data_IF_969459224662
#
_entry.id   IF_969459224662
#
_cell.length_a   1.000
_cell.length_b   1.000
_cell.length_c   1.000
_cell.angle_alpha   90.00
_cell.angle_beta   90.00
_cell.angle_gamma   90.00
#
_symmetry.space_group_name_H-M   'P 1'
#
loop_
_entity.id
_entity.type
_entity.pdbx_description
1 polymer ?
#
# COMPACT_ATOMS: atom_id res chain seq x y z
N UNK A 1 -6.77 -26.88 8.68
CA UNK A 1 -6.15 -26.20 9.00
C UNK A 1 -6.81 -24.56 9.17
N UNK A 2 -6.87 -24.31 10.57
CA UNK A 2 -7.36 -22.71 10.83
C UNK A 2 -6.37 -21.36 10.09
N UNK A 3 -6.95 -20.97 9.39
CA UNK A 3 -6.15 -20.08 8.53
C UNK A 3 -6.43 -18.83 9.61
N UNK A 4 -5.01 -18.70 10.67
CA UNK A 4 -4.65 -17.68 11.10
C UNK A 4 -5.53 -16.45 11.03
N UNK A 5 -5.07 -16.30 9.42
CA UNK A 5 -5.47 -14.69 8.85
C UNK A 5 -7.19 -15.28 7.87
N UNK A 6 -7.85 -14.24 8.21
CA UNK A 6 -8.86 -14.08 7.48
C UNK A 6 -9.19 -13.91 6.22
N UNK A 7 -9.92 -14.85 5.42
CA UNK A 7 -9.98 -14.84 3.41
C UNK A 7 -9.50 -13.50 3.27
N UNK A 8 -10.33 -12.70 3.52
CA UNK A 8 -10.17 -11.24 2.82
C UNK A 8 -8.67 -10.69 3.01
N UNK A 9 -8.13 -11.31 3.59
CA UNK A 9 -6.68 -10.41 4.11
C UNK A 9 -5.80 -11.17 3.02
N UNK A 10 -6.04 -12.18 2.68
CA UNK A 10 -4.87 -13.42 1.98
C UNK A 10 -4.91 -12.74 0.30
N UNK A 11 -6.88 -12.54 0.34
CA UNK A 11 -6.83 -12.11 -1.09
C UNK A 11 -5.68 -10.74 -1.45
N UNK A 12 -5.71 -9.70 -0.78
CA UNK A 12 -5.03 -8.72 -0.84
C UNK A 12 -3.60 -9.16 -0.43
N UNK A 13 -3.05 -9.92 0.01
CA UNK A 13 -1.84 -10.18 -0.60
C UNK A 13 -1.15 -10.66 -1.19
N UNK A 14 -2.37 -12.11 -2.11
CA UNK A 14 -2.50 -12.83 -3.30
C UNK A 14 -2.61 -11.35 -4.26
N UNK A 15 -3.08 -10.39 -4.46
CA UNK A 15 -3.23 -9.20 -5.24
C UNK A 15 -1.76 -8.54 -5.33
N UNK A 16 -1.18 -8.23 -4.38
CA UNK A 16 0.22 -7.76 -4.09
C UNK A 16 1.20 -8.88 -4.68
N UNK A 17 1.37 -10.22 -4.56
CA UNK A 17 1.84 -10.96 -5.28
C UNK A 17 2.06 -11.13 -6.40
N UNK A 18 0.44 -11.07 -7.28
CA UNK A 18 -0.09 -11.48 -8.30
C UNK A 18 0.86 -9.87 -8.76
N UNK A 19 0.37 -9.09 -8.88
CA UNK A 19 0.84 -7.70 -9.13
C UNK A 19 2.18 -7.74 -9.75
N UNK A 20 2.92 -8.37 -8.29
CA UNK A 20 4.03 -7.63 -8.32
C UNK A 20 4.81 -8.76 -9.38
N UNK A 21 4.45 -10.39 -9.36
CA UNK A 21 5.26 -11.14 -10.21
C UNK A 21 4.49 -11.04 -11.56
N UNK A 22 3.29 -10.75 -11.86
CA UNK A 22 2.92 -10.45 -13.40
C UNK A 22 3.76 -9.19 -13.90
N UNK A 23 3.40 -8.23 -13.13
CA UNK A 23 4.25 -6.42 -13.73
C UNK A 23 5.45 -6.61 -13.44
N UNK A 24 6.25 -7.68 -13.16
CA UNK A 24 7.31 -8.21 -13.11
C UNK A 24 8.14 -9.49 -13.93
N UNK A 25 7.76 -9.74 -15.20
CA UNK A 25 8.25 -10.64 -15.71
C UNK A 25 10.20 -10.71 -15.67
N UNK A 26 10.79 -9.78 -15.09
CA UNK A 26 12.36 -9.68 -15.13
C UNK A 26 12.96 -8.36 -14.37
N UNK A 27 12.37 -7.69 -14.21
CA UNK A 27 12.30 -6.42 -14.01
C UNK A 27 12.47 -5.46 -12.59
N UNK A 28 12.21 -5.90 -11.42
CA UNK A 28 11.76 -5.75 -10.05
C UNK A 28 13.10 -5.79 -9.18
N UNK A 29 13.95 -6.80 -9.62
CA UNK A 29 14.84 -7.17 -8.70
C UNK A 29 16.18 -6.15 -9.30
N UNK A 30 16.29 -5.62 -9.68
CA UNK A 30 17.46 -4.52 -10.28
C UNK A 30 16.74 -2.85 -10.01
N UNK A 31 15.49 -2.89 -9.63
CA UNK A 31 15.36 -1.45 -9.42
C UNK A 31 15.58 -0.28 -8.31
N UNK A 32 16.25 -0.48 -7.05
CA UNK A 32 15.96 -0.08 -6.39
C UNK A 32 17.04 0.22 -6.30
N UNK A 33 18.08 0.31 -7.36
CA UNK A 33 19.56 0.54 -7.52
C UNK A 33 19.71 1.58 -8.25
N UNK A 34 18.33 2.00 -9.56
CA UNK A 34 18.60 3.38 -9.93
C UNK A 34 17.19 4.11 -10.46
N UNK A 35 17.28 5.25 -9.94
CA UNK A 35 15.32 5.52 -9.92
C UNK A 35 15.37 6.35 -11.43
N UNK A 36 15.76 5.61 -12.07
CA UNK A 36 15.72 6.44 -13.28
C UNK A 36 13.94 6.38 -14.48
N UNK A 37 13.22 5.74 -14.12
CA UNK A 37 11.89 5.06 -14.96
C UNK A 37 10.62 5.32 -14.18
N UNK A 38 10.00 6.42 -14.74
CA UNK A 38 8.98 6.81 -14.60
C UNK A 38 7.74 5.95 -15.35
N UNK A 39 7.50 4.60 -15.70
CA UNK A 39 6.49 4.03 -15.69
C UNK A 39 6.48 2.97 -14.39
N UNK A 40 7.54 3.08 -13.36
CA UNK A 40 7.34 2.86 -11.53
C UNK A 40 6.76 3.65 -10.51
N UNK A 41 6.62 5.01 -11.20
CA UNK A 41 6.11 6.00 -10.07
C UNK A 41 4.48 6.32 -10.86
N UNK A 42 4.14 5.87 -11.52
CA UNK A 42 2.59 5.63 -12.19
C UNK A 42 1.85 4.18 -11.72
N UNK A 43 2.71 2.66 -11.61
CA UNK A 43 1.98 1.58 -11.09
C UNK A 43 2.37 1.95 -9.40
N UNK A 44 3.08 2.56 -8.81
CA UNK A 44 3.46 2.46 -7.68
C UNK A 44 1.93 3.87 -6.83
N UNK A 45 1.64 4.64 -7.68
CA UNK A 45 0.86 5.43 -7.69
C UNK A 45 -0.70 4.68 -7.92
N UNK A 46 -0.95 4.02 -8.71
CA UNK A 46 -1.90 3.20 -8.49
C UNK A 46 -1.85 2.85 -7.75
N UNK A 47 -1.11 1.57 -6.96
CA UNK A 47 -1.21 0.50 -6.49
C UNK A 47 -1.57 1.86 -4.86
N UNK A 48 -1.22 2.81 -4.10
CA UNK A 48 -1.23 3.90 -3.64
C UNK A 48 -2.71 3.90 -3.58
N UNK A 49 -3.44 4.49 -4.67
CA UNK A 49 -4.71 4.74 -4.95
C UNK A 49 -5.80 3.25 -4.44
N UNK A 50 -5.21 2.66 -5.41
CA UNK A 50 -6.12 0.95 -4.43
C UNK A 50 -6.13 1.20 -2.96
N UNK A 51 -4.54 1.14 -2.37
CA UNK A 51 -4.59 0.93 -1.18
C UNK A 51 -5.07 1.96 -0.18
N UNK A 52 -5.15 3.26 -0.57
CA UNK A 52 -5.74 4.17 0.46
C UNK A 52 -7.60 3.71 -0.17
N UNK A 53 -8.07 3.25 -0.73
CA UNK A 53 -9.34 2.89 -0.86
C UNK A 53 -9.71 2.03 -0.09
N UNK A 54 -9.19 1.18 0.40
CA UNK A 54 -9.45 -0.31 1.13
C UNK A 54 -9.63 0.10 2.43
N UNK A 55 -10.94 0.27 3.24
CA UNK A 55 -11.24 0.37 4.70
C UNK A 55 -10.12 -0.78 5.74
N UNK A 56 -9.83 -1.70 5.43
CA UNK A 56 -8.95 -2.99 5.77
C UNK A 56 -7.77 -2.42 6.60
N UNK A 57 -7.11 -3.01 7.74
CA UNK A 57 -6.28 -2.94 8.59
C UNK A 57 -4.79 -3.24 7.51
N UNK A 58 -3.56 -2.45 7.71
CA UNK A 58 -2.31 -2.79 7.21
C UNK A 58 -1.93 -3.79 6.96
N UNK A 59 -1.17 -4.78 6.49
CA UNK A 59 -0.59 -5.44 6.21
C UNK A 59 0.92 -5.42 6.99
N UNK A 60 1.07 -6.91 8.26
CA UNK A 60 2.33 -6.38 9.07
C UNK A 60 3.29 -7.08 8.26
N UNK A 61 4.53 -6.76 8.63
CA UNK A 61 5.90 -7.59 7.74
C UNK A 61 5.49 -9.22 8.24
N UNK A 62 4.78 -9.41 9.44
CA UNK A 62 4.88 -10.93 9.67
C UNK A 62 4.05 -11.35 8.82
N UNK A 63 3.07 -10.77 9.08
CA UNK A 63 1.69 -11.29 8.18
C UNK A 63 2.09 -11.73 6.39
N UNK A 64 2.63 -10.72 5.71
CA UNK A 64 3.67 -10.98 4.54
C UNK A 64 4.38 -12.15 4.32
N UNK A 65 5.33 -11.86 5.65
CA UNK A 65 6.58 -12.95 5.69
C UNK A 65 6.34 -14.40 6.09
N UNK A 66 5.30 -14.86 7.12
CA UNK A 66 4.93 -15.97 7.56
C UNK A 66 4.23 -16.45 6.01
N UNK A 67 2.77 -15.41 5.30
CA UNK A 67 1.90 -16.21 4.35
C UNK A 67 2.62 -16.99 2.81
N UNK A 68 3.77 -15.67 2.76
CA UNK A 68 4.41 -15.99 1.48
C UNK A 68 5.83 -16.86 1.63
N UNK A 69 5.90 -17.81 3.11
CA UNK A 69 6.70 -18.56 3.17
C UNK A 69 7.09 -20.18 2.33
N UNK A 70 7.80 -20.89 1.66
CA UNK A 70 7.72 -22.00 0.86
C UNK A 70 7.57 -21.48 -0.81
N UNK A 71 6.52 -20.10 -0.62
CA UNK A 71 6.22 -19.75 -2.37
C UNK A 71 7.63 -18.64 -2.57
N UNK A 72 8.01 -17.83 -1.87
CA UNK A 72 9.17 -17.05 -2.13
C UNK A 72 10.41 -17.19 -1.01
N UNK A 73 11.47 -16.99 -1.76
CA UNK A 73 12.85 -17.14 -0.60
C UNK A 73 12.84 -15.48 0.08
N UNK A 74 13.63 -15.94 1.16
CA UNK A 74 13.74 -14.77 1.82
C UNK A 74 14.14 -13.39 1.55
N UNK A 75 14.77 -12.95 0.53
CA UNK A 75 15.08 -11.51 -0.05
C UNK A 75 14.16 -11.00 -0.77
N UNK A 76 13.28 -11.69 -1.34
CA UNK A 76 11.94 -11.38 -2.22
C UNK A 76 10.54 -11.25 -1.44
N UNK A 77 10.27 -11.87 -0.10
CA UNK A 77 9.52 -11.87 0.75
C UNK A 77 10.05 -10.40 1.47
N UNK A 78 11.38 -10.08 1.28
CA UNK A 78 12.00 -8.90 2.47
C UNK A 78 11.95 -7.37 1.26
N UNK A 79 11.92 -7.48 -0.17
CA UNK A 79 11.90 -6.69 -1.08
C UNK A 79 10.21 -6.81 -0.99
N UNK A 80 9.73 -7.67 -1.26
CA UNK A 80 7.82 -7.55 -1.87
C UNK A 80 7.40 -6.67 -0.47
N UNK A 81 7.97 -6.73 1.19
CA UNK A 81 7.43 -5.63 2.28
C UNK A 81 7.94 -4.28 1.99
N UNK A 82 9.18 -4.14 1.61
CA UNK A 82 9.78 -2.54 1.44
C UNK A 82 8.79 -1.94 0.09
N UNK A 83 8.41 -2.89 -0.97
CA UNK A 83 7.49 -2.48 -1.93
C UNK A 83 6.40 -1.66 -0.87
N UNK A 84 5.85 -2.19 -0.44
CA UNK A 84 4.56 -2.31 -0.01
C UNK A 84 4.50 -1.35 1.19
N UNK A 85 5.66 -1.56 1.90
CA UNK A 85 6.02 -0.16 2.98
C UNK A 85 5.80 0.86 2.46
N UNK A 86 6.52 1.35 1.20
CA UNK A 86 6.75 2.43 0.42
C UNK A 86 4.92 2.91 -0.40
N UNK A 87 4.40 1.87 -0.42
CA UNK A 87 3.05 2.25 -1.08
C UNK A 87 2.32 3.10 0.03
N UNK A 88 2.14 2.44 1.09
CA UNK A 88 1.63 2.67 2.40
C UNK A 88 2.20 3.75 3.24
N UNK A 89 3.28 4.20 3.70
CA UNK A 89 3.98 4.98 3.82
C UNK A 89 4.39 4.51 5.03
N UNK A 90 4.73 3.34 5.27
CA UNK A 90 5.43 3.31 6.41
C UNK A 90 5.45 1.25 6.72
N UNK A 91 6.45 0.90 7.57
CA UNK A 91 6.85 -0.04 8.06
C UNK A 91 6.11 -0.82 8.85
N UNK A 92 5.66 -1.76 9.31
CA UNK A 92 5.17 -1.96 10.26
C UNK A 92 5.21 -3.38 10.90
N UNK A 93 5.44 -4.00 11.95
CA UNK A 93 6.21 -5.63 12.63
C UNK A 93 4.71 -5.83 12.70
N UNK A 94 3.68 -5.21 13.21
CA UNK A 94 2.33 -6.00 13.99
C UNK A 94 1.32 -5.29 13.00
N UNK A 95 0.40 -6.38 13.19
CA UNK A 95 -1.17 -5.35 12.11
C UNK A 95 -1.35 -4.22 12.89
N UNK A 96 -1.77 -2.88 12.19
CA UNK A 96 -1.99 -2.08 12.43
C UNK A 96 -3.24 -1.47 12.24
N UNK A 97 -4.58 -1.18 12.19
CA UNK A 97 -5.08 -0.54 12.03
C UNK A 97 -5.55 0.80 11.54
N UNK A 98 -6.00 1.03 10.47
CA UNK A 98 -5.96 2.57 9.73
C UNK A 98 -6.49 3.31 10.51
N UNK A 99 -5.94 4.91 10.51
CA UNK A 99 -6.18 5.91 11.28
C UNK A 99 -7.59 6.31 10.78
N UNK A 100 -8.56 6.83 12.00
CA UNK A 100 -10.13 7.42 12.25
C UNK A 100 -10.22 8.39 10.39
N UNK A 101 -9.27 9.01 10.25
CA UNK A 101 -9.18 9.88 9.38
C UNK A 101 -9.18 9.12 7.73
N UNK A 102 -8.58 8.10 7.33
CA UNK A 102 -8.54 6.80 6.66
C UNK A 102 -9.78 6.19 6.35
N UNK A 103 -10.40 5.94 7.65
CA UNK A 103 -11.89 5.18 8.03
C UNK A 103 -13.10 6.23 7.75
N UNK A 104 -13.10 6.93 7.56
CA UNK A 104 -13.77 8.26 7.53
C UNK A 104 -14.11 8.75 6.14
N UNK A 105 -12.50 8.98 5.61
CA UNK A 105 -12.68 9.01 4.29
C UNK A 105 -12.83 8.16 3.23
N UNK A 106 -12.72 6.88 3.54
CA UNK A 106 -13.62 5.24 2.80
C UNK A 106 -15.12 5.11 2.75
N UNK A 107 -15.86 5.59 4.21
CA UNK A 107 -16.96 5.51 4.31
C UNK A 107 -17.76 6.79 3.39
N UNK A 108 -17.20 7.82 3.33
CA UNK A 108 -17.70 9.00 3.17
C UNK A 108 -17.65 8.90 1.18
N UNK A 109 -16.26 8.23 0.99
CA UNK A 109 -16.12 7.75 -0.57
C UNK A 109 -17.62 7.08 -0.80
N UNK A 110 -17.47 5.68 -0.08
CA UNK A 110 -18.83 4.75 -0.16
C UNK A 110 -20.15 5.45 -0.29
N UNK A 111 -20.55 6.01 0.72
CA UNK A 111 -21.75 6.93 0.66
C UNK A 111 -21.68 7.69 -0.29
N UNK A 112 -21.22 8.20 -0.97
CA UNK A 112 -21.52 9.13 -1.53
C UNK A 112 -22.10 8.47 -3.02
N UNK A 113 -20.97 7.23 -3.20
CA UNK A 113 -20.91 6.41 -4.70
C UNK A 113 -22.42 5.28 -4.58
N UNK A 114 -22.58 5.18 -3.17
CA UNK A 114 -24.38 4.43 -3.02
C UNK A 114 -25.35 5.76 -3.29
N UNK A 115 -24.96 7.34 -2.90
CA UNK A 115 -26.06 7.93 -3.26
C UNK A 115 -26.12 8.26 -4.91
N UNK A 116 -25.64 7.58 -5.88
CA UNK A 116 -25.27 8.33 -7.30
C UNK A 116 -24.23 9.68 -7.39
N UNK A 117 -23.47 9.83 -6.48
CA UNK A 117 -22.45 11.03 -6.41
C UNK A 117 -20.88 10.49 -7.27
N UNK A 118 -21.14 10.63 -8.37
CA UNK A 118 -19.92 10.07 -9.15
C UNK A 118 -18.56 10.59 -8.31
N UNK A 119 -17.42 9.84 -8.36
CA UNK A 119 -16.13 10.75 -8.05
C UNK A 119 -15.67 11.20 -9.10
N UNK A 120 -14.74 11.93 -9.06
CA UNK A 120 -14.55 13.72 -8.05
C UNK A 120 -16.13 13.92 -8.30
N UNK A 121 -16.47 14.67 -9.12
CA UNK A 121 -17.35 15.68 -9.68
C UNK A 121 -18.46 15.48 -8.23
N UNK A 122 -18.75 14.37 -7.77
CA UNK A 122 -19.49 14.82 -6.58
C UNK A 122 -18.80 15.20 -5.39
N UNK A 123 -17.84 15.01 -5.30
CA UNK A 123 -17.25 15.95 -3.99
C UNK A 123 -16.66 17.30 -4.11
N UNK A 124 -16.63 17.57 -5.72
CA UNK A 124 -16.86 19.21 -6.15
C UNK A 124 -18.19 19.76 -5.58
N UNK A 125 -19.21 18.80 -5.97
CA UNK A 125 -20.59 19.47 -6.01
C UNK A 125 -21.13 19.22 -4.29
N UNK A 126 -19.85 18.47 -3.11
CA UNK A 126 -20.50 18.31 -1.81
C UNK A 126 -20.17 19.96 -1.29
N UNK A 127 -19.82 20.64 -1.67
CA UNK A 127 -19.92 22.03 -0.72
C UNK A 127 -18.96 21.80 0.45
N UNK A 128 -17.58 21.34 -0.02
CA UNK A 128 -16.94 20.48 0.98
C UNK A 128 -15.64 21.86 0.99
N UNK A 129 -15.03 22.32 2.05
CA UNK A 129 -13.84 22.98 1.86
C UNK A 129 -12.65 22.35 1.37
N UNK A 130 -12.02 22.62 0.44
CA UNK A 130 -11.02 22.45 -0.42
C UNK A 130 -10.06 21.33 -0.03
N UNK A 131 -9.55 21.45 0.75
CA UNK A 131 -8.80 20.42 1.90
C UNK A 131 -9.28 19.50 2.31
N UNK A 132 -10.66 19.66 1.91
CA UNK A 132 -11.22 17.99 2.94
C UNK A 132 -11.93 17.52 1.36
N UNK A 133 -11.80 18.60 0.05
CA UNK A 133 -11.84 17.68 -0.64
C UNK A 133 -10.96 17.38 -1.39
N UNK A 134 -9.73 17.95 -1.49
CA UNK A 134 -8.19 16.63 -1.82
C UNK A 134 -7.92 16.34 -1.61
N UNK A 135 -8.31 15.85 0.23
CA UNK A 135 -8.06 14.35 0.97
C UNK A 135 -8.92 13.32 0.51
N UNK A 136 -10.57 14.18 0.02
CA UNK A 136 -11.15 12.78 -0.23
C UNK A 136 -11.29 12.53 -1.61
N UNK A 137 -10.51 12.92 -2.68
CA UNK A 137 -10.03 12.71 -3.90
C UNK A 137 -8.63 11.55 -4.09
N UNK A 138 -8.23 11.39 -2.75
CA UNK A 138 -6.87 11.09 -2.44
C UNK A 138 -5.57 11.41 -3.26
N UNK A 139 -5.82 13.46 -3.57
CA UNK A 139 -4.95 13.76 -3.41
C UNK A 139 -3.50 13.60 -2.42
N UNK A 140 -1.95 13.82 -3.37
CA UNK A 140 -1.00 13.45 -2.96
C UNK A 140 -0.41 13.96 -1.59
N UNK A 141 -0.87 13.28 -0.52
CA UNK A 141 -0.48 13.74 0.66
C UNK A 141 0.93 13.55 0.56
N UNK A 142 1.34 14.62 0.85
CA UNK A 142 3.56 14.55 0.70
C UNK A 142 4.03 13.20 1.16
N UNK A 143 5.03 12.99 0.32
CA UNK A 143 6.25 12.48 0.08
C UNK A 143 6.49 11.42 0.90
N UNK A 144 5.89 9.91 1.53
CA UNK A 144 6.66 9.34 2.00
C UNK A 144 7.63 8.48 1.41
N UNK A 145 8.62 8.92 1.06
CA UNK A 145 9.89 8.53 0.07
C UNK A 145 11.52 8.65 1.09
N UNK A 146 10.64 9.41 1.52
CA UNK A 146 12.31 10.45 2.60
C UNK A 146 12.26 9.88 3.69
N UNK A 147 11.12 9.14 4.57
CA UNK A 147 11.02 8.50 5.93
C UNK A 147 11.21 6.82 5.59
N UNK A 148 11.23 6.69 4.59
CA UNK A 148 11.17 4.82 4.16
C UNK A 148 12.52 4.51 3.99
N UNK A 149 13.52 5.60 3.64
CA UNK A 149 14.51 5.52 2.85
C UNK A 149 15.57 5.27 4.25
N UNK A 150 15.47 5.64 5.61
CA UNK A 150 15.85 5.82 6.50
C UNK A 150 15.75 4.36 7.31
N UNK A 151 14.52 3.51 7.12
CA UNK A 151 14.28 2.69 7.78
C UNK A 151 15.17 1.32 7.36
N UNK A 152 15.02 1.15 5.77
CA UNK A 152 14.97 0.55 5.02
C UNK A 152 16.88 0.26 5.01
N UNK A 153 17.25 1.21 5.00
CA UNK A 153 19.05 1.68 5.50
C UNK A 153 19.39 0.28 6.34
N UNK A 154 18.57 0.90 7.54
CA UNK A 154 18.83 0.10 8.99
C UNK A 154 18.70 -1.35 8.90
N UNK A 155 17.86 -1.87 8.55
CA UNK A 155 17.23 -2.92 7.72
C UNK A 155 18.68 -3.78 7.32
N UNK A 156 19.14 -3.40 6.45
CA UNK A 156 20.23 -3.70 5.54
C UNK A 156 21.56 -4.10 6.27
N UNK A 157 21.67 -3.30 7.78
CA UNK A 157 22.78 -3.44 7.99
C UNK A 157 22.81 -3.93 9.85
N UNK A 158 21.50 -4.26 9.86
CA UNK A 158 20.77 -5.19 11.29
C UNK A 158 20.83 -6.33 10.97
N UNK A 159 21.10 -7.16 9.79
CA UNK A 159 21.46 -8.60 9.36
C UNK A 159 22.45 -9.12 9.71
N UNK A 160 23.48 -7.71 10.05
CA UNK A 160 24.96 -8.81 9.72
C UNK A 160 25.74 -8.67 10.93
N UNK A 161 24.78 -9.02 12.41
CA UNK A 161 25.23 -8.67 13.74
C UNK A 161 24.57 -10.04 13.96
#
# INVERSE_FOLDING_TARGET
METWMKPERIYLLLQMFWFLRNGSRRRYIIYFRRPEKRPLAAATECLRLIWSSIPSPLLSFREVYLSLEGALSHDERAQLYCCYAVIVGGFHLRVRPRSLKHLSRTAVRSIMWKNGHYLPDGIRNAGLPKELQEYLNLGCDRDPFEKVDYEVHNMRNGFHR
#
